data_IF_879889834785
#
_entry.id   IF_879889834785
#
_cell.length_a   1.000
_cell.length_b   1.000
_cell.length_c   1.000
_cell.angle_alpha   90.00
_cell.angle_beta   90.00
_cell.angle_gamma   90.00
#
_symmetry.space_group_name_H-M   'P 1'
#
loop_
_entity.id
_entity.type
_entity.pdbx_description
1 polymer ?
#
# COMPACT_ATOMS: atom_id res chain seq x y z
N UNK A 1 -28.99 7.44 6.58
CA UNK A 1 -28.14 7.42 4.92
C UNK A 1 -27.76 6.23 5.29
N UNK A 2 -28.28 5.36 4.17
CA UNK A 2 -27.68 4.28 4.41
C UNK A 2 -26.39 3.76 3.94
N UNK A 3 -25.29 3.23 4.76
CA UNK A 3 -24.16 2.87 4.44
C UNK A 3 -23.68 2.03 3.06
N UNK A 4 -23.50 2.63 2.07
CA UNK A 4 -23.21 2.12 0.76
C UNK A 4 -21.54 1.54 1.03
N UNK A 5 -21.96 0.23 1.10
CA UNK A 5 -21.29 -0.93 0.94
C UNK A 5 -20.81 -0.65 -0.56
N UNK A 6 -19.22 -0.24 -0.92
CA UNK A 6 -18.85 0.04 -2.54
C UNK A 6 -18.07 -1.23 -3.07
N UNK A 7 -17.50 -2.24 -1.89
CA UNK A 7 -17.24 -3.64 -2.42
C UNK A 7 -17.81 -4.10 -1.53
N UNK A 8 -17.93 -5.84 -2.33
CA UNK A 8 -18.37 -7.00 -2.04
C UNK A 8 -16.95 -7.16 -0.96
N UNK A 9 -17.76 -8.67 -0.24
CA UNK A 9 -17.21 -9.25 0.87
C UNK A 9 -15.45 -9.59 0.07
N UNK A 10 -15.46 -10.16 -1.10
CA UNK A 10 -14.45 -10.75 -1.92
C UNK A 10 -13.71 -9.70 -2.18
N UNK A 11 -13.92 -8.49 -2.96
CA UNK A 11 -13.69 -7.31 -3.18
C UNK A 11 -12.92 -6.63 -1.86
N UNK A 12 -13.32 -6.91 -0.98
CA UNK A 12 -12.45 -6.00 0.52
C UNK A 12 -11.71 -7.30 0.59
N UNK A 13 -11.84 -8.56 0.94
CA UNK A 13 -10.59 -9.13 1.09
C UNK A 13 -9.35 -9.47 -0.23
N UNK A 14 -10.04 -8.90 -1.11
CA UNK A 14 -8.70 -8.77 -2.03
C UNK A 14 -7.35 -7.54 -2.33
N UNK A 15 -8.32 -6.72 -1.23
CA UNK A 15 -7.94 -5.28 -1.26
C UNK A 15 -7.12 -5.25 0.45
N UNK A 16 -8.26 -5.76 1.44
CA UNK A 16 -7.22 -5.36 2.92
C UNK A 16 -6.79 -6.78 3.80
N UNK A 17 -7.04 -8.04 2.77
CA UNK A 17 -6.23 -9.31 3.79
C UNK A 17 -4.65 -9.08 3.44
N UNK A 18 -3.82 -9.77 4.29
CA UNK A 18 -3.05 -9.86 4.16
C UNK A 18 -2.28 -11.05 3.02
N UNK A 19 -1.22 -10.69 2.16
CA UNK A 19 -0.89 -11.37 0.89
C UNK A 19 -0.24 -12.44 1.60
N UNK A 20 -0.39 -13.68 1.23
CA UNK A 20 0.30 -15.09 2.02
C UNK A 20 1.22 -15.77 0.80
N UNK A 21 1.12 -15.26 -0.32
CA UNK A 21 2.12 -15.37 -1.54
C UNK A 21 3.34 -14.56 -1.56
N UNK A 22 4.68 -15.41 -1.67
CA UNK A 22 5.94 -14.15 -1.78
C UNK A 22 6.43 -12.98 -2.30
N UNK A 23 5.89 -13.59 -3.83
CA UNK A 23 5.98 -12.66 -4.99
C UNK A 23 5.18 -11.32 -4.47
N UNK A 24 3.57 -11.27 -4.29
CA UNK A 24 3.08 -10.44 -4.00
C UNK A 24 3.61 -9.52 -2.30
N UNK A 25 4.25 -10.08 -1.31
CA UNK A 25 4.86 -9.48 -0.14
C UNK A 25 5.91 -9.10 -0.38
N UNK A 26 6.78 -9.82 -1.37
CA UNK A 26 8.25 -9.15 -2.29
C UNK A 26 7.63 -7.50 -2.97
N UNK A 27 6.51 -7.76 -3.28
CA UNK A 27 5.98 -6.33 -4.23
C UNK A 27 5.36 -5.66 -3.53
N UNK A 28 4.56 -5.90 -2.24
CA UNK A 28 3.84 -4.71 -1.67
C UNK A 28 4.85 -4.43 -0.41
N UNK A 29 5.90 -5.13 -0.01
CA UNK A 29 6.53 -4.31 0.83
C UNK A 29 8.01 -4.25 0.57
N UNK A 30 8.99 -4.10 -0.79
CA UNK A 30 10.16 -4.01 -0.94
C UNK A 30 9.52 -2.42 -2.30
N UNK A 31 10.27 -1.10 -1.84
CA UNK A 31 10.57 -0.30 -2.02
C UNK A 31 11.49 -0.01 -3.31
N UNK A 32 11.06 -0.17 -4.51
CA UNK A 32 11.91 0.50 -5.55
C UNK A 32 12.91 1.79 -5.46
N UNK A 33 13.75 1.37 -6.57
CA UNK A 33 14.02 3.23 -6.92
C UNK A 33 13.42 4.50 -7.15
N UNK A 34 12.90 4.19 -7.93
CA UNK A 34 11.41 5.34 -8.02
C UNK A 34 10.39 5.31 -6.90
N UNK A 35 10.57 4.38 -6.25
CA UNK A 35 9.36 4.70 -4.94
C UNK A 35 10.14 5.72 -3.63
N UNK A 36 11.58 5.27 -3.49
CA UNK A 36 12.15 5.80 -2.91
C UNK A 36 12.74 7.13 -3.24
N UNK A 37 13.05 7.78 -4.76
CA UNK A 37 12.81 8.82 -4.82
C UNK A 37 11.90 9.87 -4.68
N UNK A 38 10.51 9.14 -4.58
CA UNK A 38 9.37 9.70 -4.65
C UNK A 38 9.51 10.52 -3.13
N UNK A 39 9.52 9.11 -2.16
CA UNK A 39 9.62 9.43 -0.29
C UNK A 39 10.55 10.47 -0.40
N UNK A 40 11.85 10.71 -1.03
CA UNK A 40 12.75 11.54 -0.54
C UNK A 40 12.06 13.51 -1.24
N UNK A 41 11.52 13.37 -2.70
CA UNK A 41 10.87 14.61 -2.52
C UNK A 41 9.43 14.87 -1.42
N UNK A 42 8.72 13.26 -1.26
CA UNK A 42 7.42 14.85 -0.67
C UNK A 42 7.94 14.41 1.49
N UNK A 43 9.50 14.27 1.59
CA UNK A 43 9.89 13.76 3.02
C UNK A 43 9.96 15.53 3.82
N UNK A 44 9.17 16.12 4.27
CA UNK A 44 9.40 16.96 5.40
C UNK A 44 10.60 17.16 5.99
N UNK A 45 11.03 18.20 5.99
CA UNK A 45 12.88 18.95 6.92
C UNK A 45 12.83 17.86 8.11
N UNK A 46 12.09 17.88 8.83
CA UNK A 46 11.78 17.12 10.40
C UNK A 46 12.23 15.53 9.76
N UNK A 47 11.94 14.57 8.78
CA UNK A 47 12.26 13.75 8.07
C UNK A 47 12.91 12.43 7.40
N UNK A 48 13.91 14.05 7.16
CA UNK A 48 15.56 13.85 6.06
C UNK A 48 16.37 13.50 7.29
N UNK A 49 17.00 12.37 7.05
CA UNK A 49 18.08 11.57 7.79
C UNK A 49 19.01 11.06 7.36
#
# INVERSE_FOLDING_TARGET
MSRRHIFTERQRAALFDLPTDELSLLKFYTLGDDDLENIRQRRRPENRI
#
